data_IF_161666841074
#
_entry.id   IF_161666841074
#
_cell.length_a   1.000
_cell.length_b   1.000
_cell.length_c   1.000
_cell.angle_alpha   90.00
_cell.angle_beta   90.00
_cell.angle_gamma   90.00
#
_symmetry.space_group_name_H-M   'P 1'
#
loop_
_entity.id
_entity.type
_entity.pdbx_description
1 polymer ?
#
# COMPACT_ATOMS: atom_id res chain seq x y z
N UNK A 1 -13.61 27.81 -20.07
CA UNK A 1 -14.39 27.35 -19.51
C UNK A 1 -15.87 27.28 -19.33
N UNK A 2 -16.90 26.39 -18.95
CA UNK A 2 -18.16 25.82 -19.27
C UNK A 2 -18.63 26.12 -17.48
N UNK A 3 -19.28 26.76 -16.75
CA UNK A 3 -20.24 26.61 -15.74
C UNK A 3 -21.50 26.80 -15.99
N UNK A 4 -22.36 25.94 -15.37
CA UNK A 4 -23.82 25.24 -15.48
C UNK A 4 -24.30 25.43 -16.93
N UNK A 5 -23.31 25.06 -18.09
CA UNK A 5 -23.78 25.27 -19.36
C UNK A 5 -23.65 26.69 -19.98
N UNK A 6 -23.09 27.93 -18.72
CA UNK A 6 -22.75 29.08 -19.51
C UNK A 6 -21.14 29.49 -19.32
N UNK A 7 -20.91 30.01 -20.14
CA UNK A 7 -19.58 30.59 -20.60
C UNK A 7 -19.34 31.42 -20.15
N UNK A 8 -17.69 30.93 -18.57
CA UNK A 8 -17.33 32.00 -18.25
C UNK A 8 -16.50 33.14 -18.36
N UNK A 9 -16.25 34.12 -18.50
CA UNK A 9 -16.05 35.25 -19.22
C UNK A 9 -14.82 36.04 -17.90
N UNK A 10 -13.79 35.31 -18.38
CA UNK A 10 -12.11 35.42 -17.84
C UNK A 10 -11.08 35.32 -19.03
N UNK A 11 -10.60 36.14 -18.81
CA UNK A 11 -8.95 35.90 -19.26
C UNK A 11 -8.13 34.86 -18.38
N UNK A 12 -8.58 34.44 -17.50
CA UNK A 12 -7.92 33.48 -16.55
C UNK A 12 -7.74 32.38 -17.27
N UNK A 13 -6.91 31.64 -18.12
CA UNK A 13 -6.93 30.34 -18.12
C UNK A 13 -6.79 29.08 -17.21
N UNK A 14 -7.10 27.72 -17.52
CA UNK A 14 -6.67 27.24 -16.28
C UNK A 14 -5.18 26.86 -16.49
N UNK A 15 -4.74 26.60 -15.61
CA UNK A 15 -3.19 25.93 -15.59
C UNK A 15 -2.86 24.31 -15.58
N UNK A 16 -2.20 23.49 -16.37
CA UNK A 16 -1.98 22.19 -16.59
C UNK A 16 -0.43 22.08 -16.13
N UNK A 17 -0.35 21.04 -14.90
CA UNK A 17 0.96 21.18 -14.31
C UNK A 17 1.13 19.66 -13.82
N UNK A 18 1.91 18.67 -15.38
CA UNK A 18 1.54 17.28 -15.11
C UNK A 18 0.31 16.56 -15.41
N UNK A 19 -0.39 15.86 -14.38
CA UNK A 19 -1.52 15.71 -15.17
C UNK A 19 -2.62 16.40 -13.98
N UNK A 20 -2.32 16.95 -13.32
CA UNK A 20 -3.01 17.99 -12.12
C UNK A 20 -3.35 19.25 -13.26
N UNK A 21 -4.83 19.61 -13.40
CA UNK A 21 -5.66 21.04 -13.63
C UNK A 21 -5.62 21.83 -12.48
N UNK A 22 -5.42 23.18 -12.52
CA UNK A 22 -5.90 23.79 -11.75
C UNK A 22 -6.64 25.05 -12.15
N UNK A 23 -7.54 25.00 -11.64
CA UNK A 23 -8.96 26.27 -12.16
C UNK A 23 -8.74 27.28 -11.81
N UNK A 24 -8.91 28.51 -12.31
CA UNK A 24 -8.98 29.84 -11.25
C UNK A 24 -10.46 30.02 -10.49
N UNK A 25 -10.08 30.16 -9.51
CA UNK A 25 -10.92 30.32 -8.15
C UNK A 25 -11.93 31.18 -8.31
N UNK A 26 -11.68 32.60 -8.59
CA UNK A 26 -12.69 33.20 -8.87
C UNK A 26 -13.78 33.40 -9.75
N UNK A 27 -13.11 32.86 -11.11
CA UNK A 27 -14.14 33.38 -11.67
C UNK A 27 -14.81 32.13 -11.81
N UNK A 28 -14.78 30.59 -11.42
CA UNK A 28 -15.40 29.65 -11.01
C UNK A 28 -16.55 29.63 -9.97
N UNK A 29 -16.13 30.36 -9.13
CA UNK A 29 -17.21 30.39 -8.10
C UNK A 29 -17.94 31.59 -8.03
N UNK A 30 -17.63 32.85 -8.92
CA UNK A 30 -18.20 33.64 -9.12
C UNK A 30 -19.56 33.03 -9.73
N UNK A 31 -19.30 32.11 -11.43
CA UNK A 31 -20.14 31.39 -12.28
C UNK A 31 -21.36 30.88 -11.35
N UNK A 32 -20.74 30.30 -10.30
CA UNK A 32 -21.82 29.23 -9.29
C UNK A 32 -22.47 30.03 -8.03
N UNK A 33 -22.11 31.31 -8.37
CA UNK A 33 -22.67 32.22 -7.07
C UNK A 33 -22.28 31.73 -5.75
N UNK A 34 -21.06 31.44 -5.77
CA UNK A 34 -20.23 31.24 -4.44
C UNK A 34 -19.04 32.46 -3.98
N UNK A 35 -18.58 32.55 -3.10
CA UNK A 35 -18.28 33.24 -2.84
C UNK A 35 -16.99 32.97 -1.55
N UNK A 36 -15.89 33.60 -1.51
CA UNK A 36 -14.85 33.22 -0.64
C UNK A 36 -14.05 34.35 -0.28
N UNK A 37 -13.59 34.03 1.06
CA UNK A 37 -12.67 34.81 1.93
C UNK A 37 -11.49 34.26 2.70
N UNK A 38 -10.44 35.52 2.54
CA UNK A 38 -9.23 34.96 3.39
C UNK A 38 -9.34 35.09 4.44
N UNK A 39 -9.11 34.63 5.41
CA UNK A 39 -8.79 34.54 7.02
C UNK A 39 -7.13 34.70 7.63
N UNK A 40 -7.14 35.55 8.48
CA UNK A 40 -5.86 35.90 9.31
C UNK A 40 -4.67 34.65 9.72
N UNK A 41 -5.32 33.31 9.33
CA UNK A 41 -4.12 32.42 9.38
C UNK A 41 -4.06 31.70 7.97
N UNK A 42 -4.50 32.31 6.97
CA UNK A 42 -3.91 32.05 5.23
C UNK A 42 -4.78 31.06 5.09
N UNK A 43 -6.15 30.17 5.57
CA UNK A 43 -7.20 30.05 5.61
C UNK A 43 -8.32 30.77 4.05
N UNK A 44 -9.10 29.55 3.31
CA UNK A 44 -9.77 30.23 2.49
C UNK A 44 -11.22 29.49 3.02
N UNK A 45 -12.02 30.19 3.14
CA UNK A 45 -13.30 29.84 4.05
C UNK A 45 -14.52 30.07 2.20
N UNK A 46 -14.66 29.43 1.98
CA UNK A 46 -15.61 29.24 0.85
C UNK A 46 -16.88 28.97 1.19
N UNK A 47 -18.06 30.27 0.54
CA UNK A 47 -19.32 30.14 1.25
C UNK A 47 -20.24 30.29 -0.08
N UNK A 48 -21.30 29.45 0.14
CA UNK A 48 -22.59 29.75 -0.99
C UNK A 48 -24.15 29.93 -0.20
N UNK A 49 -25.04 30.69 -0.45
CA UNK A 49 -25.97 30.73 -0.04
C UNK A 49 -27.20 30.42 -0.88
N UNK A 50 -28.17 29.66 -0.06
CA UNK A 50 -29.22 29.22 -1.10
C UNK A 50 -30.70 29.58 -0.21
N UNK A 51 -31.26 29.98 -0.94
CA UNK A 51 -33.05 30.38 -0.72
C UNK A 51 -33.61 29.47 -0.17
N UNK A 52 -33.89 29.42 1.36
CA UNK A 52 -34.69 28.05 2.17
C UNK A 52 -36.44 28.24 1.53
N UNK A 53 -36.77 27.64 0.68
CA UNK A 53 -38.24 27.06 0.27
C UNK A 53 -39.05 27.09 1.41
N UNK A 54 -38.66 26.52 2.46
CA UNK A 54 -39.65 26.92 3.77
C UNK A 54 -39.83 28.17 4.29
N UNK A 55 -38.74 29.02 4.46
CA UNK A 55 -38.52 30.36 4.84
C UNK A 55 -38.36 31.01 3.84
N UNK A 56 -39.16 32.22 3.37
CA UNK A 56 -39.12 33.63 2.29
C UNK A 56 -38.11 34.62 3.56
N UNK A 57 -37.93 33.97 4.54
CA UNK A 57 -37.17 35.07 5.01
C UNK A 57 -35.63 34.70 5.69
N UNK A 58 -35.44 33.50 5.38
CA UNK A 58 -33.79 32.82 6.12
C UNK A 58 -33.00 32.44 4.54
N UNK A 59 -32.13 33.23 4.44
CA UNK A 59 -31.63 32.39 3.71
C UNK A 59 -30.45 31.64 4.33
N UNK A 60 -30.22 30.41 4.16
CA UNK A 60 -29.01 29.50 4.74
C UNK A 60 -27.71 29.56 3.90
N UNK A 61 -26.92 29.93 5.02
CA UNK A 61 -25.71 29.43 4.05
C UNK A 61 -24.86 28.78 4.54
N UNK A 62 -24.09 28.43 4.17
CA UNK A 62 -22.96 26.84 4.15
C UNK A 62 -21.94 27.44 3.64
N UNK A 63 -20.74 27.03 4.62
CA UNK A 63 -19.28 27.65 4.56
C UNK A 63 -18.86 26.49 4.58
N UNK A 64 -18.01 25.89 3.89
CA UNK A 64 -16.34 25.17 4.09
C UNK A 64 -15.16 26.22 3.98
N UNK A 65 -13.96 25.11 4.66
CA UNK A 65 -12.79 25.64 4.46
C UNK A 65 -11.98 25.03 3.94
N UNK A 66 -10.56 25.93 3.40
CA UNK A 66 -9.28 25.21 2.89
C UNK A 66 -8.25 25.58 3.78
N UNK A 67 -7.71 24.57 4.51
CA UNK A 67 -6.59 24.98 5.67
C UNK A 67 -5.49 24.39 4.78
N UNK A 68 -4.38 25.04 4.87
CA UNK A 68 -2.84 24.53 5.00
C UNK A 68 -2.88 23.74 3.15
N UNK A 69 -4.11 23.80 2.54
CA UNK A 69 -3.58 23.44 1.18
C UNK A 69 -2.62 23.53 0.24
N UNK A 70 -2.05 24.59 0.41
CA UNK A 70 -1.20 25.86 -0.40
C UNK A 70 -0.07 24.29 -1.44
N UNK A 71 0.04 24.81 -2.33
CA UNK A 71 1.64 23.99 -3.02
C UNK A 71 0.14 23.31 -3.48
N UNK A 72 0.16 21.92 -2.80
CA UNK A 72 -0.78 20.93 -3.63
C UNK A 72 -2.18 20.75 -4.24
N UNK A 73 -3.12 21.37 -3.20
CA UNK A 73 -3.97 21.93 -4.01
C UNK A 73 -4.70 23.42 -4.64
N UNK A 74 -3.68 24.35 -3.89
CA UNK A 74 -3.95 25.71 -3.77
C UNK A 74 -2.62 26.15 -4.74
N UNK A 75 -2.84 26.98 -5.58
CA UNK A 75 -2.02 27.59 -6.32
C UNK A 75 -1.62 29.00 -6.36
N UNK A 76 -0.85 30.51 -5.88
CA UNK A 76 -0.98 31.89 -6.03
C UNK A 76 -0.19 32.35 -7.77
N UNK A 77 -1.06 32.81 -8.31
CA UNK A 77 -0.45 33.13 -9.85
C UNK A 77 -0.85 34.46 -10.19
N UNK A 78 -0.02 35.41 -10.71
CA UNK A 78 0.17 36.88 -10.51
C UNK A 78 -1.50 36.99 -9.90
N UNK A 79 -1.46 36.76 -9.02
CA UNK A 79 -2.12 37.55 -7.58
C UNK A 79 -3.64 37.24 -7.73
N UNK A 80 -3.62 35.86 -8.29
CA UNK A 80 -5.06 34.99 -8.36
C UNK A 80 -4.83 33.44 -7.90
N UNK A 81 -5.98 33.32 -7.69
CA UNK A 81 -5.78 31.89 -6.73
C UNK A 81 -6.16 30.74 -7.43
N UNK A 82 -5.67 29.50 -7.45
CA UNK A 82 -5.81 28.51 -8.63
C UNK A 82 -6.10 27.49 -7.20
N UNK A 83 -7.05 26.60 -7.73
CA UNK A 83 -7.33 25.41 -7.01
C UNK A 83 -7.43 24.20 -8.27
N UNK A 84 -6.76 22.91 -7.44
CA UNK A 84 -6.46 21.47 -8.42
C UNK A 84 -8.16 21.13 -8.57
N UNK A 85 -8.23 20.71 -9.53
CA UNK A 85 -9.68 19.97 -9.90
C UNK A 85 -10.62 19.18 -9.35
N UNK A 86 -9.44 18.40 -8.56
CA UNK A 86 -10.55 17.23 -7.81
C UNK A 86 -10.64 18.53 -6.42
N UNK A 87 -9.64 18.42 -5.91
CA UNK A 87 -9.69 19.27 -4.62
C UNK A 87 -11.09 20.32 -5.00
N UNK A 88 -11.20 21.16 -5.59
CA UNK A 88 -12.46 21.68 -6.21
C UNK A 88 -13.82 20.95 -6.42
N UNK A 89 -13.72 19.90 -6.72
CA UNK A 89 -14.67 18.74 -6.56
C UNK A 89 -15.08 18.26 -5.31
N UNK A 90 -14.13 18.39 -4.69
CA UNK A 90 -14.70 17.26 -2.81
C UNK A 90 -15.05 18.88 -2.40
N UNK A 91 -14.61 19.81 -1.89
CA UNK A 91 -15.43 20.98 -1.42
C UNK A 91 -16.37 21.56 -2.09
N UNK A 92 -16.61 21.48 -3.37
CA UNK A 92 -17.66 21.97 -3.71
C UNK A 92 -19.26 21.31 -4.07
N UNK A 93 -18.66 19.93 -3.98
CA UNK A 93 -19.40 19.03 -4.49
C UNK A 93 -19.87 19.47 -6.24
N UNK A 94 -19.01 19.97 -6.89
CA UNK A 94 -19.15 20.33 -8.01
C UNK A 94 -18.54 19.15 -9.55
N UNK A 95 -19.19 18.86 -10.29
CA UNK A 95 -18.46 18.40 -11.10
C UNK A 95 -17.64 18.55 -12.02
N UNK A 96 -16.87 18.01 -11.61
CA UNK A 96 -15.75 18.59 -13.26
C UNK A 96 -15.28 17.57 -14.05
N UNK A 97 -15.66 17.94 -15.55
CA UNK A 97 -15.20 17.41 -16.62
C UNK A 97 -14.30 18.10 -17.32
N UNK A 98 -12.82 17.33 -17.38
CA UNK A 98 -11.95 17.89 -18.45
C UNK A 98 -11.69 17.41 -19.59
N UNK A 99 -11.84 18.17 -20.98
CA UNK A 99 -12.11 17.58 -22.08
C UNK A 99 -10.59 18.20 -23.27
N UNK A 100 -9.69 17.30 -22.92
CA UNK A 100 -8.17 17.69 -23.33
C UNK A 100 -8.66 17.65 -24.85
N UNK A 101 -8.99 17.34 -25.48
CA UNK A 101 -9.22 16.96 -26.94
C UNK A 101 -9.80 18.28 -27.29
N UNK A 102 -10.90 18.47 -26.74
CA UNK A 102 -11.85 19.91 -27.66
C UNK A 102 -11.22 21.35 -26.72
N UNK A 103 -10.08 20.95 -25.80
CA UNK A 103 -9.76 22.48 -24.60
C UNK A 103 -10.75 22.46 -24.18
N UNK A 104 -11.68 21.96 -23.36
CA UNK A 104 -13.21 22.17 -22.68
C UNK A 104 -13.14 22.14 -21.43
N UNK A 105 -13.03 23.04 -20.19
CA UNK A 105 -13.19 22.43 -18.82
C UNK A 105 -15.05 22.73 -18.80
N UNK A 106 -15.98 21.98 -18.12
CA UNK A 106 -16.88 21.91 -17.98
C UNK A 106 -17.03 21.82 -16.01
N UNK A 107 -17.68 22.19 -15.66
CA UNK A 107 -18.17 22.65 -14.26
C UNK A 107 -19.66 22.54 -14.03
N UNK A 108 -20.24 21.00 -13.38
CA UNK A 108 -22.03 21.58 -12.84
C UNK A 108 -21.60 21.74 -11.59
N UNK A 109 -22.71 22.61 -10.67
CA UNK A 109 -22.52 22.87 -9.55
C UNK A 109 -23.58 22.21 -9.20
N UNK A 110 -23.24 21.52 -7.62
CA UNK A 110 -24.54 20.81 -7.04
C UNK A 110 -24.88 21.71 -6.15
N UNK A 111 -26.42 22.12 -6.75
CA UNK A 111 -27.50 23.07 -6.18
C UNK A 111 -27.62 23.01 -4.52
N UNK A 112 -27.04 21.98 -3.97
CA UNK A 112 -27.23 21.74 -2.86
C UNK A 112 -25.80 21.09 -2.57
N UNK A 113 -24.49 22.01 -2.38
CA UNK A 113 -23.61 21.27 -1.57
C UNK A 113 -23.28 20.40 0.01
N UNK A 114 -23.19 19.80 0.35
CA UNK A 114 -23.19 19.29 1.34
C UNK A 114 -24.49 18.47 1.91
N UNK A 115 -25.50 18.32 0.91
CA UNK A 115 -27.28 17.50 1.39
C UNK A 115 -26.65 16.40 0.94
N UNK A 116 -26.04 15.18 2.07
CA UNK A 116 -26.00 14.08 1.34
C UNK A 116 -27.61 13.77 0.66
N UNK A 117 -27.70 12.97 -0.54
CA UNK A 117 -28.71 13.03 -1.25
C UNK A 117 -29.04 11.54 -0.60
N UNK A 118 -30.56 11.26 -0.83
CA UNK A 118 -30.95 9.41 -0.47
C UNK A 118 -29.83 8.37 -1.17
N UNK A 119 -30.00 8.93 -2.70
CA UNK A 119 -28.67 8.14 -3.19
C UNK A 119 -27.39 8.08 -3.34
N UNK A 120 -26.70 8.91 -2.31
CA UNK A 120 -25.83 8.85 -2.05
C UNK A 120 -25.46 8.39 -0.58
N UNK A 121 -26.58 8.57 -0.10
CA UNK A 121 -26.59 8.02 1.55
C UNK A 121 -26.73 6.54 1.39
N UNK A 122 -27.71 6.12 0.40
CA UNK A 122 -27.95 4.59 -0.27
C UNK A 122 -26.55 3.64 -0.54
N UNK A 123 -25.90 4.59 -1.53
CA UNK A 123 -24.54 3.96 -2.23
C UNK A 123 -23.39 4.21 -0.83
N UNK A 124 -23.48 5.07 0.12
CA UNK A 124 -22.43 5.06 1.09
C UNK A 124 -22.67 3.95 2.14
N UNK A 125 -24.02 3.67 2.44
CA UNK A 125 -24.23 2.39 3.32
C UNK A 125 -24.60 1.39 2.51
N UNK A 126 -24.36 1.25 1.19
CA UNK A 126 -24.27 -0.02 0.40
C UNK A 126 -22.98 -0.64 0.16
N UNK A 127 -22.02 0.75 0.24
CA UNK A 127 -20.55 0.54 -0.15
C UNK A 127 -19.90 0.07 1.26
N UNK A 128 -20.61 0.37 3.05
CA UNK A 128 -20.20 0.24 3.93
C UNK A 128 -20.81 -1.30 4.07
N UNK A 129 -21.85 -1.65 3.92
CA UNK A 129 -22.72 -3.13 4.06
C UNK A 129 -21.40 -3.89 3.13
N UNK A 130 -21.33 -3.62 2.10
CA UNK A 130 -20.40 -4.66 1.10
C UNK A 130 -18.94 -4.20 1.77
N UNK A 131 -18.28 -3.21 2.16
CA UNK A 131 -17.73 -3.81 3.30
C UNK A 131 -17.09 -4.19 4.55
N UNK A 132 -18.51 -3.87 4.84
CA UNK A 132 -18.85 -5.29 6.86
C UNK A 132 -19.42 -6.84 5.82
N UNK A 133 -20.54 -6.59 4.23
CA UNK A 133 -20.07 -7.86 4.26
C UNK A 133 -19.04 -8.42 3.72
N UNK A 134 -18.12 -8.20 3.08
CA UNK A 134 -16.48 -8.76 2.43
C UNK A 134 -16.07 -8.60 4.20
N UNK A 135 -16.13 -8.18 4.95
CA UNK A 135 -15.22 -8.23 6.66
C UNK A 135 -15.92 -9.42 7.05
N UNK A 136 -17.20 -9.68 6.84
CA UNK A 136 -17.87 -11.00 7.47
C UNK A 136 -18.61 -11.91 6.71
N UNK A 137 -17.71 -12.31 5.58
CA UNK A 137 -17.89 -13.36 4.77
C UNK A 137 -15.97 -13.77 5.20
N UNK A 138 -16.25 -14.69 6.38
CA UNK A 138 -15.14 -15.64 6.96
C UNK A 138 -15.06 -16.54 6.07
N UNK A 139 -14.41 -16.39 5.48
CA UNK A 139 -13.73 -18.14 4.39
C UNK A 139 -13.48 -18.68 5.16
N UNK A 140 -13.64 -19.84 4.93
CA UNK A 140 -12.99 -20.78 5.33
C UNK A 140 -11.14 -20.82 5.54
N UNK A 141 -10.68 -21.77 6.50
CA UNK A 141 -9.14 -21.82 6.53
C UNK A 141 -8.77 -22.10 5.52
N UNK A 142 -9.36 -23.72 5.28
CA UNK A 142 -9.06 -23.60 3.70
C UNK A 142 -9.00 -23.12 2.53
N UNK A 143 -10.38 -22.48 2.04
CA UNK A 143 -10.09 -21.56 1.26
C UNK A 143 -9.42 -20.19 1.59
N UNK A 144 -9.23 -19.59 2.43
CA UNK A 144 -7.97 -18.76 2.73
C UNK A 144 -6.89 -18.92 2.03
N UNK A 145 -6.29 -20.31 2.97
CA UNK A 145 -5.24 -21.08 2.36
C UNK A 145 -4.79 -21.34 0.94
N UNK A 146 -6.17 -22.04 0.20
CA UNK A 146 -5.98 -21.83 -1.01
C UNK A 146 -5.71 -20.56 -1.88
N UNK A 147 -6.71 -19.56 -1.67
CA UNK A 147 -5.92 -18.36 -2.14
C UNK A 147 -5.05 -17.59 -1.69
N UNK A 148 -4.54 -17.85 -0.60
CA UNK A 148 -2.88 -17.10 -0.32
C UNK A 148 -2.12 -18.10 -1.12
N UNK A 149 -1.82 -19.73 -0.84
CA UNK A 149 -0.89 -20.21 -1.69
C UNK A 149 -1.45 -20.22 -3.27
N UNK A 150 -2.13 -20.54 -3.95
CA UNK A 150 -2.46 -20.59 -5.35
C UNK A 150 -2.30 -21.99 -5.67
N UNK A 151 -1.39 -22.18 -6.83
CA UNK A 151 -0.83 -23.07 -7.57
C UNK A 151 0.72 -23.51 -6.73
N UNK A 152 0.98 -22.76 -5.83
CA UNK A 152 2.37 -23.30 -4.91
C UNK A 152 1.65 -24.00 -3.72
N UNK A 153 2.87 -25.40 -3.86
CA UNK A 153 2.74 -25.86 -2.71
C UNK A 153 3.43 -25.05 -1.14
N UNK A 154 2.98 -25.34 0.09
CA UNK A 154 3.69 -24.51 0.82
C UNK A 154 5.06 -25.50 1.30
N UNK A 155 5.88 -24.59 1.65
CA UNK A 155 7.20 -25.32 1.94
C UNK A 155 7.48 -26.35 2.82
N UNK A 156 7.78 -27.91 2.66
CA UNK A 156 7.99 -28.46 3.86
C UNK A 156 8.34 -28.12 5.32
N UNK A 157 9.08 -27.50 4.94
CA UNK A 157 10.12 -26.93 6.33
C UNK A 157 8.98 -26.14 7.42
N UNK A 158 7.83 -25.56 6.57
CA UNK A 158 6.74 -25.36 7.27
C UNK A 158 6.15 -26.41 8.49
N UNK A 159 5.36 -27.43 7.64
CA UNK A 159 5.49 -28.75 8.22
C UNK A 159 6.40 -29.13 9.53
N UNK A 160 7.58 -29.16 8.74
CA UNK A 160 8.74 -29.65 9.76
C UNK A 160 9.34 -28.73 11.25
N UNK A 161 8.45 -27.58 11.10
CA UNK A 161 8.39 -26.39 11.90
C UNK A 161 7.62 -26.65 13.06
N UNK A 162 5.88 -27.00 12.55
CA UNK A 162 5.07 -27.50 13.32
C UNK A 162 4.98 -28.55 14.04
N UNK A 163 5.63 -29.61 13.49
CA UNK A 163 6.14 -30.94 14.26
C UNK A 163 7.01 -30.83 15.31
N UNK A 164 7.85 -29.92 15.27
CA UNK A 164 9.09 -29.73 16.42
C UNK A 164 8.19 -28.90 17.57
N UNK A 165 7.16 -27.94 16.88
CA UNK A 165 6.66 -27.46 17.82
C UNK A 165 5.35 -28.09 18.88
N UNK A 166 5.27 -29.56 18.38
CA UNK A 166 4.22 -30.19 18.83
C UNK A 166 5.01 -31.25 19.68
N UNK A 167 6.09 -31.33 19.40
CA UNK A 167 7.52 -32.04 20.08
C UNK A 167 7.87 -31.59 21.25
N UNK A 168 8.47 -30.12 21.32
CA UNK A 168 8.67 -29.56 22.09
C UNK A 168 7.78 -29.05 23.39
N UNK A 169 6.38 -28.67 23.06
CA UNK A 169 4.92 -28.78 23.58
C UNK A 169 4.78 -30.11 24.69
N UNK A 170 5.41 -31.16 24.31
CA UNK A 170 5.49 -32.38 24.93
C UNK A 170 6.59 -32.71 26.50
N UNK A 171 7.69 -31.34 25.83
CA UNK A 171 8.40 -31.40 26.75
C UNK A 171 8.24 -30.09 27.62
N UNK A 172 7.26 -29.74 27.35
CA UNK A 172 6.55 -28.28 28.13
C UNK A 172 7.51 -27.47 27.54
N UNK A 173 8.43 -27.09 26.45
CA UNK A 173 8.88 -25.95 25.78
C UNK A 173 7.49 -25.04 24.53
N UNK A 174 7.73 -24.70 24.61
CA UNK A 174 7.40 -23.43 23.33
C UNK A 174 8.37 -23.09 22.25
N UNK A 175 7.77 -23.51 21.42
CA UNK A 175 8.54 -22.51 19.68
C UNK A 175 7.84 -21.52 19.83
N UNK A 176 6.85 -21.31 19.79
CA UNK A 176 6.11 -20.04 18.92
C UNK A 176 6.24 -18.86 20.26
N UNK A 177 6.64 -19.65 21.09
CA UNK A 177 6.64 -18.08 22.42
C UNK A 177 8.25 -17.52 22.50
N UNK A 178 8.81 -18.54 21.45
CA UNK A 178 10.21 -18.07 21.06
C UNK A 178 10.60 -17.86 19.83
N UNK A 179 9.65 -17.54 18.66
CA UNK A 179 10.02 -17.33 17.25
C UNK A 179 9.87 -15.94 17.03
N UNK A 180 8.76 -15.18 17.66
CA UNK A 180 8.85 -14.11 17.61
C UNK A 180 7.71 -13.61 16.51
N UNK A 181 7.09 -14.50 16.09
CA UNK A 181 5.99 -14.93 14.94
C UNK A 181 5.37 -16.25 15.13
N UNK A 182 3.96 -16.04 15.08
CA UNK A 182 2.90 -16.90 14.45
C UNK A 182 2.49 -17.73 13.18
N UNK A 183 2.73 -19.18 13.07
CA UNK A 183 3.11 -19.28 11.65
C UNK A 183 1.72 -19.72 11.66
N UNK A 184 1.52 -19.77 9.66
CA UNK A 184 0.17 -20.08 9.07
C UNK A 184 -0.18 -20.16 7.90
N UNK A 185 -1.37 -20.23 7.50
CA UNK A 185 -1.23 -20.48 6.23
C UNK A 185 -2.20 -19.84 5.15
N UNK A 186 -2.84 -18.91 5.99
CA UNK A 186 -3.84 -17.62 5.43
C UNK A 186 -3.45 -16.79 5.00
N UNK A 187 -3.82 -16.22 3.81
CA UNK A 187 -4.11 -14.87 3.66
C UNK A 187 -4.02 -14.03 4.67
N UNK A 188 -2.66 -12.66 4.13
CA UNK A 188 -2.66 -11.27 4.89
C UNK A 188 -4.42 -11.11 4.17
N UNK A 189 -4.91 -10.31 6.11
CA UNK A 189 -6.35 -9.55 5.77
C UNK A 189 -5.96 -7.78 5.01
N UNK A 190 -4.16 -7.19 4.85
CA UNK A 190 -3.92 -6.24 4.85
C UNK A 190 -3.98 -5.67 3.44
N UNK A 191 -4.49 -5.13 2.49
CA UNK A 191 -4.79 -4.07 1.79
C UNK A 191 -3.38 -4.16 0.61
N UNK A 192 -2.71 -3.43 1.79
CA UNK A 192 -0.96 -3.01 1.11
C UNK A 192 -0.37 -3.90 1.00
N UNK A 193 -0.15 -5.54 1.43
CA UNK A 193 0.40 -6.88 1.46
C UNK A 193 0.49 -6.82 -0.30
N UNK A 194 1.42 -6.57 -0.94
CA UNK A 194 1.99 -7.21 -2.68
C UNK A 194 1.28 -8.62 -2.74
N UNK A 195 0.24 -8.39 -3.89
CA UNK A 195 0.02 -9.62 -4.09
C UNK A 195 0.39 -10.93 -4.64
N UNK A 196 1.80 -10.48 -5.21
CA UNK A 196 3.10 -11.34 -5.35
C UNK A 196 3.56 -12.22 -4.24
N UNK A 197 2.98 -11.32 -2.63
CA UNK A 197 3.45 -11.95 -1.53
C UNK A 197 3.13 -13.14 -1.14
N UNK A 198 3.11 -14.10 -0.48
CA UNK A 198 2.59 -15.40 -0.13
C UNK A 198 2.79 -15.65 1.67
N UNK A 199 2.02 -14.65 2.47
CA UNK A 199 2.31 -14.87 3.49
C UNK A 199 2.03 -16.38 4.52
N UNK A 200 3.30 -16.43 5.34
CA UNK A 200 2.98 -17.22 6.45
C UNK A 200 3.11 -16.53 7.87
N UNK A 201 3.83 -16.04 8.08
CA UNK A 201 4.11 -15.20 9.65
C UNK A 201 3.69 -14.04 9.97
N UNK A 202 3.05 -14.04 11.23
CA UNK A 202 2.42 -12.30 11.46
C UNK A 202 3.23 -12.80 13.25
N UNK A 203 3.23 -11.22 13.05
CA UNK A 203 4.02 -10.45 14.51
C UNK A 203 3.08 -10.69 16.08
N UNK A 204 2.09 -9.96 15.27
CA UNK A 204 0.76 -9.42 15.91
C UNK A 204 0.78 -8.00 16.24
N UNK A 205 1.85 -7.21 16.39
CA UNK A 205 1.87 -5.97 16.52
C UNK A 205 1.66 -5.15 15.09
N UNK A 206 1.27 -4.28 15.09
CA UNK A 206 0.97 -3.14 14.01
C UNK A 206 0.81 -4.23 12.59
N UNK A 207 0.43 -4.93 12.40
CA UNK A 207 -0.32 -6.03 10.81
C UNK A 207 1.46 -6.33 10.89
N UNK A 208 2.19 -6.12 10.98
CA UNK A 208 3.52 -6.59 10.44
C UNK A 208 3.29 -8.45 10.00
N UNK A 209 4.15 -8.80 9.48
CA UNK A 209 4.18 -10.00 8.53
C UNK A 209 4.84 -10.23 8.15
N UNK A 210 5.53 -11.92 7.18
CA UNK A 210 6.61 -12.04 6.54
C UNK A 210 5.70 -13.36 5.86
N UNK A 211 6.27 -12.58 4.45
CA UNK A 211 5.36 -13.80 3.24
C UNK A 211 6.80 -14.13 2.36
N UNK A 212 6.39 -14.81 1.19
CA UNK A 212 7.37 -15.68 0.15
C UNK A 212 7.09 -14.73 -0.94
N UNK A 213 8.10 -13.65 -1.34
CA UNK A 213 7.97 -12.83 -2.55
C UNK A 213 8.32 -13.84 -3.90
N UNK A 214 6.98 -14.16 -4.47
CA UNK A 214 6.86 -15.02 -5.80
C UNK A 214 7.48 -14.08 -7.35
N UNK A 215 8.03 -12.89 -7.05
CA UNK A 215 7.82 -12.37 -8.02
C UNK A 215 7.03 -12.68 -9.67
N UNK A 216 5.90 -12.28 -8.83
CA UNK A 216 4.57 -12.64 -9.89
C UNK A 216 4.35 -14.15 -10.53
N UNK A 217 4.90 -14.88 -9.50
CA UNK A 217 4.93 -16.40 -10.09
C UNK A 217 6.10 -17.34 -11.06
N UNK A 218 7.13 -16.16 -10.40
CA UNK A 218 8.30 -16.44 -11.61
C UNK A 218 9.06 -17.67 -10.75
N UNK A 219 9.22 -17.42 -9.51
CA UNK A 219 9.75 -18.17 -8.82
C UNK A 219 8.98 -19.55 -8.30
N UNK A 220 9.55 -20.57 -9.01
CA UNK A 220 8.98 -22.38 -9.03
C UNK A 220 8.55 -23.06 -7.77
N UNK A 221 9.60 -22.66 -6.37
CA UNK A 221 9.73 -23.42 -5.32
C UNK A 221 9.59 -22.11 -4.45
N UNK A 222 9.01 -22.22 -3.77
CA UNK A 222 8.87 -21.30 -1.74
C UNK A 222 9.92 -21.82 -1.30
N UNK A 223 10.45 -23.18 -0.60
CA UNK A 223 11.96 -22.89 -0.56
C UNK A 223 12.96 -22.28 -1.34
N UNK A 224 12.81 -21.30 -2.11
CA UNK A 224 13.87 -20.56 -3.01
C UNK A 224 13.37 -19.40 -2.61
N UNK A 225 12.26 -18.48 -2.61
CA UNK A 225 11.47 -16.96 -2.81
C UNK A 225 12.38 -16.38 -1.74
N UNK A 226 12.71 -15.26 -1.78
CA UNK A 226 12.95 -13.98 -0.92
C UNK A 226 11.91 -14.25 0.34
N UNK A 227 12.38 -13.49 1.25
CA UNK A 227 10.84 -13.29 2.30
C UNK A 227 11.48 -11.77 2.65
N UNK A 228 9.92 -11.72 2.82
CA UNK A 228 9.78 -10.66 2.65
C UNK A 228 9.22 -9.56 4.63
N UNK A 229 9.61 -8.78 4.65
CA UNK A 229 8.39 -7.96 5.64
C UNK A 229 7.50 -7.24 5.26
N UNK A 230 6.36 -7.29 5.77
CA UNK A 230 5.54 -6.06 5.02
C UNK A 230 4.81 -5.60 6.54
N UNK A 231 5.04 -3.94 6.27
CA UNK A 231 4.83 -2.99 7.37
C UNK A 231 3.96 -2.13 7.17
N UNK A 232 2.27 -2.75 7.51
CA UNK A 232 1.24 -1.83 6.73
C UNK A 232 1.07 -0.44 7.49
N UNK A 233 2.06 -0.33 8.59
CA UNK A 233 2.01 0.75 8.88
C UNK A 233 3.16 1.43 9.22
N UNK A 234 4.11 1.16 7.75
CA UNK A 234 5.62 1.71 7.49
C UNK A 234 5.70 2.59 6.81
N UNK A 235 4.47 3.26 6.31
CA UNK A 235 4.14 4.27 5.31
C UNK A 235 3.97 3.84 3.75
N UNK A 236 4.87 4.46 3.23
CA UNK A 236 4.83 4.10 1.23
C UNK A 236 5.49 3.16 1.32
N UNK A 237 7.24 2.63 1.82
CA UNK A 237 7.78 1.42 1.72
C UNK A 237 7.59 0.55 2.48
N UNK A 238 6.51 -0.21 2.50
CA UNK A 238 5.80 -1.12 3.11
C UNK A 238 6.54 -2.51 3.03
N UNK A 239 7.55 -2.75 1.96
CA UNK A 239 7.96 -3.93 2.11
C UNK A 239 9.35 -3.91 2.03
N UNK A 240 10.31 -4.63 2.64
CA UNK A 240 11.60 -5.02 2.97
C UNK A 240 12.12 -6.72 2.51
N UNK A 241 13.02 -6.86 1.68
CA UNK A 241 13.73 -8.27 1.72
C UNK A 241 14.35 -8.39 2.99
N UNK A 242 14.38 -9.26 3.57
CA UNK A 242 15.35 -9.23 4.83
C UNK A 242 15.94 -10.59 4.88
N UNK A 243 15.12 -11.73 4.11
CA UNK A 243 16.57 -13.03 4.05
C UNK A 243 16.09 -13.75 2.24
N UNK A 244 16.95 -14.24 1.83
CA UNK A 244 17.08 -14.83 0.33
C UNK A 244 16.23 -16.16 0.45
N UNK A 245 15.88 -16.76 1.74
CA UNK A 245 14.64 -17.64 1.67
C UNK A 245 14.51 -18.20 3.32
N UNK A 246 13.70 -19.16 3.02
CA UNK A 246 12.93 -19.37 4.63
C UNK A 246 13.92 -19.97 5.27
N UNK A 247 14.72 -20.53 4.81
CA UNK A 247 16.12 -21.56 5.94
C UNK A 247 17.06 -20.35 6.05
N UNK A 248 17.53 -19.28 5.17
CA UNK A 248 18.37 -18.08 6.00
C UNK A 248 17.20 -17.66 6.59
N UNK A 249 16.39 -17.46 7.01
CA UNK A 249 14.90 -16.47 7.62
C UNK A 249 15.12 -16.90 9.18
N UNK A 250 14.96 -18.61 8.90
CA UNK A 250 14.53 -19.11 10.15
C UNK A 250 16.03 -19.09 11.28
N UNK A 251 17.42 -19.43 10.21
CA UNK A 251 18.53 -18.95 10.38
C UNK A 251 18.71 -17.74 11.50
N UNK A 252 18.36 -16.80 11.01
CA UNK A 252 18.55 -15.97 11.74
C UNK A 252 17.77 -15.26 12.53
N UNK A 253 16.54 -15.44 12.72
CA UNK A 253 15.49 -15.71 13.84
C UNK A 253 16.24 -16.50 15.00
N UNK A 254 16.92 -17.51 14.61
CA UNK A 254 17.78 -18.90 15.45
C UNK A 254 18.54 -17.70 16.38
N UNK A 255 19.40 -16.80 15.90
CA UNK A 255 20.32 -16.22 16.10
C UNK A 255 19.80 -15.19 17.12
N UNK A 256 19.09 -14.06 16.47
CA UNK A 256 18.09 -13.25 17.00
C UNK A 256 17.00 -12.83 16.39
N UNK A 257 16.13 -12.34 16.69
CA UNK A 257 15.35 -11.84 15.55
C UNK A 257 15.42 -10.34 15.41
N UNK A 258 16.24 -9.45 16.11
CA UNK A 258 16.07 -7.90 15.84
C UNK A 258 17.21 -8.10 14.17
N UNK A 259 17.95 -9.23 14.14
CA UNK A 259 19.30 -9.07 12.95
C UNK A 259 18.11 -9.19 11.57
N UNK A 260 16.79 -9.51 11.97
CA UNK A 260 15.87 -8.83 10.14
C UNK A 260 14.94 -7.64 10.13
N UNK A 261 16.00 -6.47 11.25
CA UNK A 261 15.19 -5.20 11.75
C UNK A 261 16.70 -4.56 11.58
N UNK A 262 17.85 -4.64 12.40
CA UNK A 262 18.54 -3.93 12.27
C UNK A 262 20.30 -4.52 11.73
N UNK A 263 21.16 -3.80 11.08
CA UNK A 263 22.17 -4.16 10.91
C UNK A 263 23.50 -3.38 11.85
N UNK A 264 24.44 -4.60 12.53
CA UNK A 264 24.72 -3.45 13.61
C UNK A 264 26.46 -3.23 12.12
N UNK A 265 27.54 -2.25 13.32
CA UNK A 265 28.77 -2.02 12.82
C UNK A 265 29.69 -3.22 12.41
N UNK A 266 29.62 -4.25 13.80
CA UNK A 266 30.39 -5.47 14.16
C UNK A 266 29.52 -6.36 15.32
N UNK A 267 29.79 -7.47 15.47
CA UNK A 267 29.54 -8.41 16.14
C UNK A 267 29.26 -7.45 18.12
N UNK A 268 30.84 -6.57 18.18
CA UNK A 268 30.62 -6.25 19.53
C UNK A 268 29.68 -4.76 19.51
N UNK A 269 29.22 -4.21 18.65
CA UNK A 269 28.35 -3.23 18.37
C UNK A 269 26.96 -3.78 18.68
N UNK A 270 26.23 -4.60 18.15
CA UNK A 270 25.69 -5.76 18.72
C UNK A 270 25.53 -5.86 20.19
N UNK A 271 26.87 -6.35 20.81
CA UNK A 271 26.31 -7.05 21.86
C UNK A 271 26.13 -5.73 23.25
N UNK A 272 26.76 -4.49 22.54
CA UNK A 272 27.10 -3.11 23.06
C UNK A 272 25.09 -3.09 23.17
N UNK A 273 24.62 -3.22 22.69
CA UNK A 273 23.23 -2.74 21.98
C UNK A 273 21.99 -3.57 23.23
N UNK A 274 22.62 -4.79 23.21
CA UNK A 274 21.63 -5.96 23.56
C UNK A 274 21.61 -5.74 25.20
N UNK A 275 23.30 -5.07 25.48
CA UNK A 275 23.30 -4.70 27.20
C UNK A 275 22.54 -3.67 27.56
N UNK A 276 22.57 -2.83 27.08
CA UNK A 276 21.51 -1.73 27.17
C UNK A 276 20.24 -1.74 26.76
N UNK A 277 19.64 -2.42 25.70
CA UNK A 277 18.13 -3.16 25.60
C UNK A 277 18.16 -3.71 26.85
N UNK A 278 19.06 -4.71 27.45
CA UNK A 278 18.48 -5.35 28.46
C UNK A 278 18.75 -4.13 29.67
N UNK A 279 19.59 -3.35 30.39
CA UNK A 279 19.58 -2.74 31.20
C UNK A 279 18.37 -1.49 31.39
N UNK A 280 18.08 -1.05 29.82
CA UNK A 280 16.36 -0.32 29.95
C UNK A 280 15.76 -0.90 30.26
N UNK A 281 15.15 -2.34 29.56
CA UNK A 281 13.88 -3.51 30.37
C UNK A 281 14.17 -3.80 31.97
N UNK A 282 15.05 -3.09 32.41
CA UNK A 282 15.40 -3.74 34.11
C UNK A 282 14.64 -5.18 34.37
N UNK A 283 13.67 -4.80 35.06
CA UNK A 283 12.75 -5.89 35.41
C UNK A 283 12.21 -7.15 34.59
N UNK A 284 12.09 -6.31 33.26
CA UNK A 284 11.53 -6.82 32.13
C UNK A 284 12.14 -7.46 31.51
N UNK A 285 13.80 -7.40 31.89
CA UNK A 285 14.58 -8.59 30.93
C UNK A 285 14.62 -9.62 31.13
N UNK A 286 14.96 -10.65 29.76
CA UNK A 286 14.61 -11.77 29.68
C UNK A 286 15.67 -12.33 30.98
N UNK A 287 15.42 -13.32 32.05
CA UNK A 287 16.16 -14.23 32.61
C UNK A 287 17.15 -15.09 32.44
N UNK A 288 18.27 -15.38 33.18
CA UNK A 288 18.92 -16.34 32.94
C UNK A 288 18.36 -17.60 32.35
N UNK A 289 17.12 -17.74 32.95
CA UNK A 289 16.36 -18.87 32.42
C UNK A 289 15.69 -18.98 31.51
N UNK A 290 15.03 -17.67 30.99
CA UNK A 290 14.33 -17.39 29.41
C UNK A 290 15.26 -17.73 28.31
N UNK A 291 17.29 -16.98 28.62
CA UNK A 291 17.51 -16.83 27.69
C UNK A 291 18.12 -18.34 27.71
N UNK A 292 18.03 -19.51 28.62
CA UNK A 292 18.23 -20.92 28.71
C UNK A 292 17.50 -21.28 27.63
N UNK A 293 15.77 -21.92 27.91
CA UNK A 293 14.56 -21.81 27.24
C UNK A 293 14.91 -21.78 25.61
N UNK A 294 14.88 -20.32 25.65
CA UNK A 294 15.17 -20.11 24.34
C UNK A 294 16.37 -20.35 23.40
N UNK A 295 17.29 -20.80 23.86
CA UNK A 295 18.85 -21.26 23.27
C UNK A 295 18.71 -22.34 22.88
N UNK A 296 17.62 -23.48 24.41
CA UNK A 296 17.50 -25.32 24.13
C UNK A 296 16.48 -25.03 22.46
N UNK A 297 15.45 -24.43 22.44
CA UNK A 297 14.73 -24.44 21.85
C UNK A 297 15.15 -24.09 20.29
N UNK A 298 15.90 -22.81 20.26
CA UNK A 298 16.22 -22.39 18.70
C UNK A 298 17.65 -23.65 18.36
N UNK A 299 18.63 -23.79 19.78
CA UNK A 299 19.62 -25.07 18.78
C UNK A 299 18.86 -26.47 18.18
N UNK A 300 17.13 -27.13 18.60
CA UNK A 300 16.73 -28.04 18.21
C UNK A 300 16.40 -27.17 17.32
N UNK A 301 16.05 -26.49 16.74
CA UNK A 301 14.71 -25.83 15.47
C UNK A 301 16.23 -25.93 14.51
N UNK A 302 17.20 -25.62 14.50
CA UNK A 302 18.45 -25.26 14.02
C UNK A 302 19.07 -27.08 13.35
N UNK A 303 18.84 -28.00 14.06
CA UNK A 303 19.20 -29.08 14.35
C UNK A 303 18.13 -30.05 13.11
N UNK A 304 17.11 -29.82 13.47
CA UNK A 304 15.86 -30.93 13.19
C UNK A 304 15.71 -29.99 11.69
N UNK A 305 15.88 -28.84 11.32
CA UNK A 305 15.22 -28.32 10.40
C UNK A 305 16.56 -28.15 9.36
N UNK A 306 17.78 -28.73 10.16
CA UNK A 306 19.11 -28.65 8.99
C UNK A 306 18.94 -27.39 8.66
N UNK A 307 19.30 -25.89 9.59
CA UNK A 307 19.59 -24.53 9.21
C UNK A 307 20.33 -24.56 8.62
N UNK A 308 21.34 -23.32 7.90
CA UNK A 308 22.45 -23.16 7.23
C UNK A 308 22.83 -22.28 8.02
N UNK A 309 24.49 -22.10 7.99
CA UNK A 309 25.60 -21.28 8.57
C UNK A 309 25.34 -20.30 8.12
N UNK A 310 25.24 -18.85 8.37
CA UNK A 310 25.39 -17.40 7.95
C UNK A 310 26.93 -16.85 8.16
N UNK A 311 27.11 -16.26 7.64
CA UNK A 311 28.84 -15.49 7.38
C UNK A 311 27.96 -14.53 7.90
N UNK A 312 28.68 -13.46 9.19
CA UNK A 312 28.69 -12.73 9.42
C UNK A 312 27.48 -11.81 9.40
N UNK A 313 26.42 -12.65 10.25
CA UNK A 313 25.23 -12.37 10.65
C UNK A 313 24.77 -10.93 10.86
N UNK A 314 25.41 -10.47 12.04
CA UNK A 314 24.99 -9.36 12.79
C UNK A 314 25.23 -8.11 12.01
N UNK A 315 26.65 -7.98 11.33
CA UNK A 315 26.61 -6.63 10.96
C UNK A 315 26.70 -6.87 8.89
N UNK A 316 26.35 -7.45 8.51
CA UNK A 316 26.53 -7.67 6.95
C UNK A 316 25.71 -8.16 6.47
N UNK A 317 24.91 -8.91 7.20
CA UNK A 317 23.61 -10.06 6.20
C UNK A 317 22.76 -9.26 6.12
N UNK A 318 21.89 -8.49 6.55
CA UNK A 318 20.51 -7.65 5.99
C UNK A 318 20.96 -6.65 5.04
N UNK A 319 21.99 -5.72 5.52
CA UNK A 319 22.67 -4.94 4.21
C UNK A 319 22.86 -5.26 3.21
N UNK A 320 23.36 -7.60 3.19
CA UNK A 320 24.22 -7.84 2.03
C UNK A 320 22.64 -7.87 1.21
N UNK A 321 22.12 -9.11 1.70
CA UNK A 321 20.36 -8.73 1.28
C UNK A 321 19.64 -8.25 0.50
N UNK A 322 19.64 -6.83 1.13
CA UNK A 322 19.35 -5.56 0.47
C UNK A 322 20.30 -5.33 -0.70
N UNK A 323 21.35 -5.04 -1.07
CA UNK A 323 22.18 -4.80 -1.42
C UNK A 323 22.07 -6.14 -3.23
N UNK A 324 21.90 -7.29 -2.40
CA UNK A 324 21.89 -8.16 -3.78
C UNK A 324 20.31 -8.13 -4.38
N UNK A 325 19.78 -7.49 -4.16
CA UNK A 325 17.78 -7.27 -4.27
C UNK A 325 17.72 -5.94 -5.05
N UNK A 326 18.69 -5.10 -4.50
CA UNK A 326 18.87 -3.66 -5.46
C UNK A 326 19.58 -4.22 -6.54
N UNK A 327 20.69 -4.52 -6.62
CA UNK A 327 21.56 -5.14 -7.85
C UNK A 327 20.65 -5.79 -8.79
N UNK A 328 19.52 -6.21 -8.60
CA UNK A 328 18.61 -7.59 -9.55
C UNK A 328 17.30 -6.68 -9.71
N UNK A 329 16.97 -5.22 -9.25
CA UNK A 329 16.01 -4.55 -9.14
C UNK A 329 16.16 -4.04 -11.08
N UNK A 330 15.36 -4.07 -11.96
CA UNK A 330 15.55 -3.85 -13.14
C UNK A 330 14.03 -2.22 -13.19
N UNK A 331 13.60 -2.40 -12.56
CA UNK A 331 12.51 -1.19 -12.33
C UNK A 331 11.85 -1.26 -10.79
N UNK A 332 12.69 0.43 -10.49
CA UNK A 332 11.70 0.47 -8.98
C UNK A 332 10.51 0.80 -8.61
N UNK A 333 9.82 0.23 -7.40
CA UNK A 333 8.60 0.26 -7.27
C UNK A 333 8.64 1.12 -5.40
N UNK A 334 6.97 1.66 -5.74
CA UNK A 334 7.01 2.28 -4.44
C UNK A 334 7.12 1.55 -3.04
N UNK A 335 7.00 0.30 -3.14
CA UNK A 335 6.36 -0.69 -2.29
C UNK A 335 8.26 -1.18 -1.30
N UNK A 336 9.38 -0.23 -2.08
CA UNK A 336 10.66 -0.86 -1.87
C UNK A 336 11.41 -2.22 -2.08
N UNK A 337 10.13 -3.13 -2.40
CA UNK A 337 10.99 -4.19 -3.34
C UNK A 337 11.06 -4.20 -4.40
N UNK A 338 10.57 -4.11 -5.70
CA UNK A 338 11.59 -3.67 -7.06
C UNK A 338 10.76 -4.94 -7.82
N UNK A 339 10.80 -4.67 -9.21
CA UNK A 339 10.81 -5.84 -10.41
C UNK A 339 12.18 -6.00 -10.81
N UNK A 340 12.64 -7.34 -10.64
CA UNK A 340 13.70 -8.12 -10.76
C UNK A 340 13.61 -9.30 -11.89
N UNK A 341 12.69 -9.25 -12.21
CA UNK A 341 12.01 -10.05 -13.98
C UNK A 341 12.17 -9.35 -15.04
N UNK A 342 12.82 -9.74 -15.96
CA UNK A 342 12.80 -9.34 -17.65
C UNK A 342 12.22 -10.59 -18.46
N UNK A 343 11.05 -10.20 -19.15
CA UNK A 343 10.94 -11.21 -20.26
C UNK A 343 11.67 -10.75 -21.33
N UNK A 344 12.19 -11.97 -22.39
CA UNK A 344 13.05 -11.97 -22.82
C UNK A 344 12.36 -11.57 -24.18
N UNK A 345 11.58 -10.91 -24.66
CA UNK A 345 10.53 -10.20 -25.42
C UNK A 345 11.13 -8.27 -25.60
N UNK A 346 11.79 -8.28 -24.27
CA UNK A 346 12.04 -6.65 -23.93
C UNK A 346 13.49 -6.38 -23.28
N UNK A 347 14.84 -7.78 -24.15
CA UNK A 347 15.83 -7.33 -24.07
C UNK A 347 16.39 -5.86 -24.98
N UNK A 348 16.95 -5.41 -23.99
CA UNK A 348 17.64 -4.10 -24.80
C UNK A 348 16.50 -2.82 -24.83
N UNK A 349 15.28 -3.21 -23.93
CA UNK A 349 14.22 -1.75 -23.77
C UNK A 349 14.53 -1.46 -22.55
N UNK A 350 14.18 0.04 -22.78
CA UNK A 350 13.73 0.60 -21.36
C UNK A 350 12.64 0.32 -20.49
N UNK A 351 12.84 -0.01 -19.30
CA UNK A 351 12.18 -0.23 -18.59
C UNK A 351 11.58 1.02 -17.70
N UNK A 352 10.27 1.67 -17.94
CA UNK A 352 9.67 2.81 -17.27
C UNK A 352 9.11 2.56 -16.35
N UNK A 353 8.68 2.94 -15.22
CA UNK A 353 7.21 3.08 -14.20
C UNK A 353 6.56 4.18 -14.53
N UNK A 354 5.09 3.74 -13.70
CA UNK A 354 4.19 4.77 -14.38
C UNK A 354 4.10 5.31 -12.98
N UNK A 355 3.70 6.41 -12.62
CA UNK A 355 3.30 7.17 -11.29
C UNK A 355 1.60 6.63 -11.17
N UNK A 356 1.46 6.17 -10.26
CA UNK A 356 0.15 6.04 -9.73
C UNK A 356 -0.22 6.58 -8.63
N UNK A 357 -1.20 7.85 -9.29
CA UNK A 357 -1.45 8.86 -8.10
C UNK A 357 -3.14 8.96 -8.52
N UNK A 358 -4.06 9.95 -7.75
CA UNK A 358 -5.29 9.95 -7.88
C UNK A 358 -5.64 11.03 -8.89
N UNK A 359 -4.15 10.86 -9.97
CA UNK A 359 -5.26 11.71 -10.89
C UNK A 359 -4.62 11.44 -12.26
N UNK A 360 -4.28 9.39 -12.13
CA UNK A 360 -4.38 8.82 -13.37
C UNK A 360 -5.24 8.88 -14.09
N UNK A 361 -5.50 8.77 -15.86
CA UNK A 361 -6.54 8.22 -15.84
C UNK A 361 -6.87 7.41 -16.86
N UNK A 362 -7.69 6.53 -17.54
CA UNK A 362 -7.68 5.35 -18.03
C UNK A 362 -6.99 5.77 -18.90
N UNK A 363 -7.27 6.44 -20.04
CA UNK A 363 -6.71 6.32 -21.45
C UNK A 363 -5.02 6.48 -21.09
N UNK A 364 -4.41 6.81 -20.25
CA UNK A 364 -3.06 7.07 -19.57
C UNK A 364 -2.63 5.76 -19.80
N UNK A 365 -3.62 5.06 -18.84
CA UNK A 365 -2.81 3.83 -18.27
C UNK A 365 -3.06 2.94 -19.38
N UNK A 366 -3.97 2.83 -20.27
CA UNK A 366 -3.85 1.74 -21.68
C UNK A 366 -2.88 2.68 -22.25
N UNK A 367 -2.38 3.49 -22.42
CA UNK A 367 -1.53 4.01 -23.52
C UNK A 367 -0.06 3.50 -22.64
N UNK A 368 -0.19 3.93 -21.46
CA UNK A 368 1.26 2.82 -21.06
C UNK A 368 0.98 1.17 -21.08
N UNK A 369 0.17 0.54 -20.65
CA UNK A 369 -0.08 -0.24 -20.58
C UNK A 369 0.64 -1.55 -22.21
N UNK A 370 0.17 -0.78 -23.26
CA UNK A 370 0.03 -1.25 -24.71
C UNK A 370 1.91 -1.06 -25.34
N UNK A 371 2.45 0.03 -24.83
CA UNK A 371 4.10 0.13 -24.76
C UNK A 371 5.06 0.00 -23.53
N UNK A 372 4.03 -0.76 -22.34
CA UNK A 372 5.07 -0.66 -21.28
C UNK A 372 5.42 -2.33 -21.71
N UNK A 373 7.21 -2.65 -21.02
CA UNK A 373 7.48 -4.02 -20.81
C UNK A 373 6.99 -4.28 -19.65
N UNK A 374 7.04 -5.90 -19.94
CA UNK A 374 6.88 -7.12 -18.77
C UNK A 374 7.26 -6.73 -17.61
N UNK A 375 8.42 -6.17 -17.19
CA UNK A 375 8.92 -5.88 -16.17
C UNK A 375 8.40 -4.32 -15.22
N UNK A 376 7.88 -3.32 -16.60
CA UNK A 376 7.00 -1.76 -16.23
C UNK A 376 5.73 -2.34 -16.00
N UNK A 377 5.16 -3.17 -16.46
CA UNK A 377 3.96 -3.97 -16.09
C UNK A 377 3.80 -4.50 -14.67
N UNK A 378 4.60 -5.24 -14.21
CA UNK A 378 4.71 -5.55 -13.08
C UNK A 378 4.94 -4.69 -12.19
N UNK A 379 5.65 -3.75 -12.15
CA UNK A 379 6.24 -2.38 -11.44
C UNK A 379 4.70 -1.72 -11.05
N UNK A 380 3.88 -1.55 -12.48
CA UNK A 380 3.05 -0.87 -12.03
C UNK A 380 1.82 -1.52 -11.40
N UNK A 381 1.66 -3.15 -11.28
CA UNK A 381 0.73 -3.66 -10.10
C UNK A 381 1.06 -3.42 -9.20
N UNK A 382 2.52 -3.45 -8.57
CA UNK A 382 2.81 -3.06 -7.18
C UNK A 382 2.26 -2.11 -7.12
N UNK A 383 2.49 -1.13 -7.81
CA UNK A 383 2.04 0.70 -7.31
C UNK A 383 0.57 0.87 -7.67
N UNK A 384 -0.20 -0.09 -7.75
CA UNK A 384 -1.75 -0.15 -7.50
C UNK A 384 -1.77 -1.01 -6.53
N UNK A 385 -1.09 -1.60 -5.80
CA UNK A 385 -1.38 -1.83 -4.55
C UNK A 385 -1.45 -1.63 -3.39
N UNK A 386 -0.18 -0.96 -3.54
CA UNK A 386 0.84 0.03 -2.60
C UNK A 386 -0.04 1.43 -2.22
N UNK A 387 -1.06 1.52 -3.51
CA UNK A 387 -1.89 3.16 -3.34
C UNK A 387 -2.94 3.44 -2.70
N UNK A 388 -3.86 1.82 -2.65
CA UNK A 388 -5.11 1.74 -2.55
C UNK A 388 -6.11 2.20 -3.15
N UNK A 389 -6.02 1.88 -4.48
CA UNK A 389 -6.51 2.83 -5.79
C UNK A 389 -7.79 2.47 -5.97
N UNK A 390 -8.86 3.54 -5.70
CA UNK A 390 -10.42 3.35 -5.41
C UNK A 390 -11.24 3.42 -7.18
N UNK A 391 -10.73 3.95 -7.99
CA UNK A 391 -11.18 4.09 -9.01
C UNK A 391 -11.01 2.55 -10.00
N UNK A 392 -12.66 2.31 -10.05
CA UNK A 392 -13.54 0.88 -10.66
C UNK A 392 -12.91 0.65 -12.09
N UNK A 393 -12.71 1.52 -12.98
CA UNK A 393 -12.86 1.79 -14.03
C UNK A 393 -11.27 1.30 -14.79
N UNK A 394 -10.23 1.98 -13.81
CA UNK A 394 -8.51 1.30 -13.53
C UNK A 394 -8.54 0.31 -13.00
N UNK A 395 -9.44 -0.32 -12.08
CA UNK A 395 -9.40 -1.70 -11.44
C UNK A 395 -9.72 -2.50 -12.40
N UNK A 396 -10.45 -2.18 -13.76
CA UNK A 396 -10.83 -3.09 -14.49
C UNK A 396 -9.70 -3.57 -15.67
N UNK A 397 -9.30 -2.13 -15.94
CA UNK A 397 -7.94 -2.60 -16.77
C UNK A 397 -6.83 -3.10 -16.48
N UNK A 398 -6.44 -3.02 -14.83
CA UNK A 398 -5.64 -3.79 -14.35
C UNK A 398 -6.11 -4.99 -14.27
N UNK A 399 -6.90 -5.79 -13.83
CA UNK A 399 -7.80 -6.78 -13.97
C UNK A 399 -7.35 -7.74 -14.99
N UNK A 400 -7.93 -6.79 -16.55
CA UNK A 400 -8.14 -7.21 -17.82
C UNK A 400 -6.51 -7.28 -18.43
N UNK A 401 -5.32 -6.75 -17.45
CA UNK A 401 -4.22 -6.97 -17.74
C UNK A 401 -3.22 -8.14 -17.19
N UNK A 402 -3.55 -7.81 -15.26
CA UNK A 402 -3.48 -9.42 -15.09
C UNK A 402 -3.56 -10.62 -15.14
N UNK A 403 -4.90 -10.51 -15.93
CA UNK A 403 -5.04 -12.04 -17.01
C UNK A 403 -4.69 -12.00 -17.72
N UNK A 404 -4.32 -10.93 -18.59
CA UNK A 404 -3.29 -11.11 -20.25
C UNK A 404 -1.76 -11.69 -19.93
N UNK A 405 -1.41 -11.24 -18.73
CA UNK A 405 -0.06 -12.12 -18.33
C UNK A 405 -0.18 -13.33 -17.23
N UNK A 406 -1.66 -13.65 -17.09
CA UNK A 406 -1.07 -14.87 -16.41
C UNK A 406 -1.76 -15.15 -14.75
N UNK A 407 -1.79 -13.66 -14.36
CA UNK A 407 -1.80 -14.10 -13.11
C UNK A 407 -2.88 -14.07 -11.99
N UNK A 408 -3.52 -15.27 -12.19
CA UNK A 408 -4.28 -16.01 -11.68
C UNK A 408 -4.72 -16.03 -10.18
N UNK A 409 -3.46 -16.15 -9.40
CA UNK A 409 -3.01 -16.52 -8.50
C UNK A 409 -3.37 -15.04 -7.27
N UNK A 410 -2.63 -13.39 -8.45
CA UNK A 410 -2.44 -12.89 -7.84
C UNK A 410 -3.71 -11.99 -7.38
N UNK A 411 -4.56 -12.02 -8.78
CA UNK A 411 -5.81 -11.92 -8.73
C UNK A 411 -6.70 -11.79 -7.33
N UNK A 412 -6.87 -13.45 -7.46
CA UNK A 412 -7.80 -13.84 -6.30
C UNK A 412 -6.87 -13.42 -4.95
N UNK A 413 -5.59 -13.51 -4.50
CA UNK A 413 -5.32 -12.53 -3.51
C UNK A 413 -6.20 -11.21 -3.64
N UNK A 414 -5.89 -10.15 -4.64
CA UNK A 414 -6.32 -8.55 -4.81
C UNK A 414 -7.72 -8.91 -4.07
N UNK A 415 -8.58 -9.77 -5.07
CA UNK A 415 -9.89 -9.86 -4.37
C UNK A 415 -10.50 -10.01 -2.94
N UNK A 416 -9.65 -11.06 -2.37
CA UNK A 416 -9.51 -11.32 -1.37
C UNK A 416 -9.13 -10.48 0.24
N UNK A 417 -8.47 -9.48 -0.46
CA UNK A 417 -7.73 -8.01 0.62
C UNK A 417 -9.10 -7.66 1.25
N UNK A 418 -9.08 -7.60 2.33
CA UNK A 418 -10.49 -7.01 2.73
C UNK A 418 -10.70 -5.55 3.50
N UNK A 419 -8.70 -4.97 3.34
CA UNK A 419 -8.82 -3.60 4.38
C UNK A 419 -7.77 -2.88 3.57
#
# INVERSE_FOLDING_TARGET
>A
MIVDGAKVDSDLEPIKDGRRWYLPLDPILTAMGWTYKHEADNSLALSYSRSNPKSTWSTESSTTWLHDEWEDALRMVDEHIYIHSKRFSEVTDAEVTINTAAGTIEVKSNPNPGEVTEAEQEEYLAMQAKQEATAEETRSAEESEQINYGKYTPPDILNELYTLGDQLEEEGLSLWDELGFYGGYYQSEYGNTPWDVITFGWTGGDGEHYGFLTEFGSIADLNEAPIVRVSPMGGDEAGEVIANNIREFLRMIALDESLLYFSYEDEEAYKAEKQQEEADLGEWAPTKEDKSVRRQVMTRMVEALNLPEISQPYYTYLDRVKAERENRIVVATPDGLGVTNVHPQDEGRQHEALLVDDDLEAEELQAYLERATYAGKLALLRSFNAKDFHSEDLREIIVEEMTRLGLTDEIARMNASAW
#
